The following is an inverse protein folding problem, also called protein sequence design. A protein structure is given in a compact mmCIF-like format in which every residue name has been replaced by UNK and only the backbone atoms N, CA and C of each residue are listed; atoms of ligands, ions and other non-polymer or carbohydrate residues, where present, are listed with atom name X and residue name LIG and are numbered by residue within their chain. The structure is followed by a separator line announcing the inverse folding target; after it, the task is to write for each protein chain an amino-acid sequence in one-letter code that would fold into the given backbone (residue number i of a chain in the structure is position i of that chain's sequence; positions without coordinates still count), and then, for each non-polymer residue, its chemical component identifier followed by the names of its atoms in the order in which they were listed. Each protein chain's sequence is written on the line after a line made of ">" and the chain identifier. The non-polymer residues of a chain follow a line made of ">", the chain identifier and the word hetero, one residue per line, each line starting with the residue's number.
data_IF_159174949953
#
_entry.id   IF_159174949953
#
_cell.length_a   1.000
_cell.length_b   1.000
_cell.length_c   1.000
_cell.angle_alpha   90.00
_cell.angle_beta   90.00
_cell.angle_gamma   90.00
#
_symmetry.space_group_name_H-M   'P 1'
#
loop_
_entity.id
_entity.type
_entity.pdbx_description
1 polymer ?
#
# COMPACT_ATOMS: atom_id res chain seq x y z
N UNK A 1 49.17 25.55 -37.78
CA UNK A 1 49.64 26.15 -36.99
C UNK A 1 49.09 26.32 -35.64
N UNK A 2 50.27 26.30 -34.09
CA UNK A 2 49.62 26.98 -33.30
C UNK A 2 48.88 28.18 -33.30
N UNK A 3 47.69 28.03 -32.01
CA UNK A 3 47.11 27.35 -30.85
C UNK A 3 45.87 27.30 -30.65
N UNK A 4 44.75 26.40 -29.81
CA UNK A 4 44.71 26.41 -27.92
C UNK A 4 43.98 25.17 -27.56
N UNK A 5 43.95 24.70 -26.63
CA UNK A 5 44.32 25.14 -25.08
C UNK A 5 42.83 25.80 -24.75
N UNK A 6 42.01 24.98 -23.50
CA UNK A 6 41.57 25.33 -22.96
C UNK A 6 40.03 26.25 -22.82
N UNK A 7 39.05 25.38 -22.29
CA UNK A 7 37.89 26.58 -21.53
C UNK A 7 37.15 25.25 -20.75
N UNK A 8 36.90 25.68 -19.66
CA UNK A 8 35.61 24.80 -18.74
C UNK A 8 34.45 24.60 -19.12
N UNK A 9 34.23 23.28 -19.28
CA UNK A 9 32.95 22.51 -19.48
C UNK A 9 32.34 21.42 -18.25
N UNK A 10 32.59 21.80 -17.40
CA UNK A 10 31.78 21.12 -15.70
C UNK A 10 30.83 19.54 -16.28
N UNK A 11 31.81 18.68 -15.22
CA UNK A 11 30.74 17.59 -14.96
C UNK A 11 29.74 17.66 -13.36
N UNK A 12 28.52 18.34 -14.18
CA UNK A 12 27.52 17.69 -13.02
C UNK A 12 27.43 16.24 -12.69
N UNK A 13 28.45 15.16 -11.96
CA UNK A 13 28.09 14.76 -11.18
C UNK A 13 27.48 14.43 -10.30
N UNK A 14 26.32 14.23 -9.90
CA UNK A 14 25.30 13.53 -9.15
C UNK A 14 25.26 14.00 -7.96
N UNK A 15 23.74 14.77 -7.63
CA UNK A 15 23.69 14.02 -6.21
C UNK A 15 22.38 14.58 -5.58
N UNK A 16 21.36 14.04 -4.94
CA UNK A 16 20.51 14.27 -4.33
C UNK A 16 18.89 14.85 -4.86
N UNK A 17 17.61 14.31 -4.58
CA UNK A 17 17.54 12.81 -3.82
C UNK A 17 16.39 12.21 -4.13
N UNK A 18 16.68 11.11 -3.77
CA UNK A 18 15.10 10.00 -3.89
C UNK A 18 15.23 10.18 -2.24
N UNK A 19 13.36 10.44 -1.80
CA UNK A 19 13.52 10.51 -0.83
C UNK A 19 13.08 9.41 -0.37
N UNK A 20 13.71 8.05 0.00
CA UNK A 20 13.74 7.11 0.45
C UNK A 20 13.05 7.34 1.81
N UNK A 21 12.26 7.48 2.18
CA UNK A 21 11.57 7.34 3.66
C UNK A 21 11.59 5.84 4.16
N UNK A 22 12.58 6.04 5.30
CA UNK A 22 13.14 4.88 5.84
C UNK A 22 11.35 4.03 6.61
N UNK A 23 10.67 3.12 5.69
CA UNK A 23 9.85 2.73 6.10
C UNK A 23 9.98 1.39 5.68
N UNK A 24 11.13 0.55 6.90
CA UNK A 24 10.64 -0.96 6.98
C UNK A 24 11.49 -1.91 5.68
N UNK A 25 12.95 -1.93 6.11
CA UNK A 25 13.55 -3.23 5.50
C UNK A 25 13.08 -4.43 6.24
N UNK A 26 11.99 -4.36 6.43
CA UNK A 26 11.24 -5.85 7.18
C UNK A 26 11.15 -6.14 6.20
N UNK A 27 11.54 -8.00 6.30
CA UNK A 27 11.39 -8.99 5.10
C UNK A 27 10.20 -9.62 4.44
N UNK A 28 9.83 -9.72 3.49
CA UNK A 28 7.93 -9.70 3.08
C UNK A 28 7.43 -10.66 4.07
N UNK A 29 6.42 -11.00 4.80
CA UNK A 29 6.32 -11.77 5.68
C UNK A 29 5.72 -12.87 5.21
N UNK A 30 6.58 -14.51 5.30
CA UNK A 30 5.63 -15.30 4.37
C UNK A 30 4.30 -15.66 5.12
N UNK A 31 3.21 -15.62 5.05
CA UNK A 31 1.92 -16.43 5.62
C UNK A 31 2.05 -18.11 5.54
N UNK A 32 2.11 -19.01 6.01
CA UNK A 32 2.30 -20.21 6.24
C UNK A 32 1.44 -20.67 6.54
N UNK A 33 0.01 -21.07 5.51
CA UNK A 33 -1.32 -21.51 5.52
C UNK A 33 -2.03 -20.95 5.06
N UNK A 34 -3.25 -20.95 5.21
CA UNK A 34 -4.51 -19.62 4.84
C UNK A 34 -4.46 -18.67 5.55
N UNK A 35 -4.80 -17.70 5.41
CA UNK A 35 -5.11 -15.73 5.89
C UNK A 35 -6.00 -15.84 6.33
N UNK A 36 -6.70 -15.63 7.23
CA UNK A 36 -8.08 -14.69 7.92
C UNK A 36 -7.77 -13.83 8.03
N UNK A 37 -9.24 -12.74 8.75
CA UNK A 37 -8.77 -12.08 9.35
C UNK A 37 -8.35 -11.44 10.38
N UNK A 38 -9.05 -12.23 11.36
CA UNK A 38 -8.32 -12.08 13.34
C UNK A 38 -6.92 -11.91 13.11
N UNK A 39 -5.76 -12.63 12.10
CA UNK A 39 -4.69 -12.84 12.75
C UNK A 39 -3.78 -12.17 11.68
N UNK A 40 -4.23 -12.13 10.20
CA UNK A 40 -3.68 -11.39 8.90
C UNK A 40 -4.14 -10.31 8.57
N UNK A 41 -5.28 -9.99 8.37
CA UNK A 41 -6.09 -8.35 7.74
C UNK A 41 -6.37 -7.50 8.46
N UNK A 42 -6.90 -8.09 10.01
CA UNK A 42 -7.65 -6.52 11.03
C UNK A 42 -6.40 -6.07 11.20
N UNK A 43 -5.32 -5.77 11.82
CA UNK A 43 -4.27 -5.18 11.93
C UNK A 43 -3.91 -4.04 10.39
N UNK A 44 -3.93 -4.51 9.39
CA UNK A 44 -3.67 -3.63 8.23
C UNK A 44 -4.80 -2.90 8.18
N UNK A 45 -6.33 -3.48 8.32
CA UNK A 45 -7.65 -2.43 7.87
C UNK A 45 -7.53 -1.31 9.19
N UNK A 46 -7.30 -2.09 10.53
CA UNK A 46 -7.17 -1.10 11.31
C UNK A 46 -6.48 -0.16 11.42
N UNK A 47 -5.27 -0.40 10.86
CA UNK A 47 -4.11 1.17 11.16
C UNK A 47 -3.85 1.65 9.52
N UNK A 48 -4.52 1.03 8.22
CA UNK A 48 -4.05 1.50 7.31
C UNK A 48 -6.30 2.02 6.56
N UNK A 49 -7.09 1.71 7.17
CA UNK A 49 -8.50 2.12 6.57
C UNK A 49 -8.98 2.81 7.43
N UNK A 50 -9.42 2.12 8.64
CA UNK A 50 -10.06 2.95 9.92
C UNK A 50 -9.93 4.27 9.98
N UNK A 51 -9.33 4.87 10.25
CA UNK A 51 -9.46 6.35 10.35
C UNK A 51 -10.06 7.45 9.49
N UNK A 52 -10.25 7.01 8.57
CA UNK A 52 -11.27 7.53 7.55
C UNK A 52 -12.72 6.49 7.18
N UNK A 53 -12.88 5.38 7.32
CA UNK A 53 -13.58 4.37 7.12
C UNK A 53 -14.29 3.42 8.34
N UNK A 54 -14.47 4.18 9.42
CA UNK A 54 -15.09 3.87 10.54
C UNK A 54 -16.70 3.26 10.60
N UNK A 55 -17.07 2.37 11.43
CA UNK A 55 -18.01 1.90 11.23
C UNK A 55 -18.91 2.92 11.86
N UNK A 56 -20.37 2.74 11.05
CA UNK A 56 -21.20 3.99 11.44
C UNK A 56 -20.58 5.73 10.66
N UNK A 57 -19.73 5.88 9.93
CA UNK A 57 -19.13 7.14 8.79
C UNK A 57 -19.98 7.11 7.98
N UNK A 58 -19.54 7.84 6.96
CA UNK A 58 -20.08 8.75 6.05
C UNK A 58 -19.31 7.92 4.78
N UNK A 59 -18.36 7.11 4.63
CA UNK A 59 -17.95 6.56 3.87
C UNK A 59 -18.12 4.93 4.07
N UNK A 60 -17.95 4.01 3.04
CA UNK A 60 -17.89 2.47 2.94
C UNK A 60 -16.91 1.71 4.52
N UNK A 61 -18.08 1.66 5.26
CA UNK A 61 -17.49 1.13 6.65
C UNK A 61 -15.99 0.12 6.85
N UNK A 62 -15.67 0.00 7.28
CA UNK A 62 -14.76 -0.82 7.34
C UNK A 62 -13.98 -1.33 8.90
N UNK A 63 -14.56 -1.41 10.03
CA UNK A 63 -14.51 -1.20 11.59
C UNK A 63 -14.25 -2.60 11.58
N UNK A 64 -15.32 -3.52 11.00
CA UNK A 64 -15.77 -4.89 11.91
C UNK A 64 -15.32 -6.02 10.58
N UNK A 65 -15.26 -6.98 10.74
CA UNK A 65 -15.15 -8.30 9.54
C UNK A 65 -16.04 -8.04 8.56
N UNK A 66 -17.53 -8.16 9.43
CA UNK A 66 -18.20 -8.43 8.27
C UNK A 66 -18.46 -7.01 7.02
N UNK A 67 -18.34 -5.88 7.63
CA UNK A 67 -18.22 -4.40 7.07
C UNK A 67 -16.90 -4.40 5.99
N UNK A 68 -15.81 -5.35 6.22
CA UNK A 68 -14.90 -5.28 5.63
C UNK A 68 -15.04 -6.50 3.74
N UNK A 69 -15.90 -7.68 4.64
CA UNK A 69 -16.10 -8.87 3.82
C UNK A 69 -17.16 -8.32 2.57
N UNK A 70 -18.10 -7.16 3.23
CA UNK A 70 -18.76 -7.04 2.56
C UNK A 70 -18.67 -5.83 1.42
N UNK A 71 -17.70 -5.11 1.71
CA UNK A 71 -16.97 -3.94 1.16
C UNK A 71 -15.81 -4.44 -0.01
N UNK A 72 -15.31 -6.06 0.37
CA UNK A 72 -14.27 -6.64 -0.57
C UNK A 72 -15.11 -7.54 -1.64
N UNK A 73 -16.89 -7.53 -1.65
CA UNK A 73 -17.72 -8.62 -2.37
C UNK A 73 -18.17 -7.39 -3.19
N UNK A 74 -18.87 -6.17 -2.66
CA UNK A 74 -19.87 -5.20 -3.46
C UNK A 74 -19.55 -4.23 -3.27
N UNK A 75 -17.78 -3.72 -3.54
CA UNK A 75 -17.36 -1.95 -3.22
C UNK A 75 -16.03 -2.60 -4.46
N UNK A 76 -15.21 -1.51 -4.99
CA UNK A 76 -14.47 -1.12 -6.11
C UNK A 76 -12.76 -1.49 -4.65
N UNK A 77 -13.29 -1.70 -3.51
CA UNK A 77 -12.28 -1.40 -2.83
C UNK A 77 -10.32 -2.46 -2.97
N UNK A 78 -10.99 -3.93 -3.56
CA UNK A 78 -9.57 -4.20 -3.84
C UNK A 78 -8.61 -3.96 -5.13
N UNK A 79 -9.55 -3.14 -6.09
CA UNK A 79 -8.90 -2.54 -6.97
C UNK A 79 -8.02 -1.50 -6.62
N UNK A 80 -9.04 -0.20 -5.29
CA UNK A 80 -8.53 0.96 -4.89
C UNK A 80 -7.32 0.39 -4.04
N UNK A 81 -6.79 -0.19 -3.58
CA UNK A 81 -5.98 -0.51 -3.13
C UNK A 81 -4.28 -1.27 -3.74
N UNK A 82 -4.96 -1.47 -4.98
CA UNK A 82 -4.10 -2.01 -6.00
C UNK A 82 -3.59 -0.99 -7.09
N UNK A 83 -4.47 0.36 -6.67
CA UNK A 83 -3.58 1.72 -8.18
C UNK A 83 -2.54 1.91 -7.46
N UNK A 84 -1.82 2.94 -8.30
CA UNK A 84 -0.58 3.63 -8.17
C UNK A 84 -0.51 4.55 -6.56
N UNK A 85 0.57 5.31 -6.43
CA UNK A 85 0.84 6.75 -5.87
C UNK A 85 0.44 7.09 -7.08
N UNK A 86 -0.45 8.55 -6.36
CA UNK A 86 -0.81 9.84 -7.04
C UNK A 86 -2.01 9.00 -8.40
N UNK A 87 -2.53 7.76 -8.73
CA UNK A 87 -3.28 7.18 -9.42
C UNK A 87 -5.33 7.83 -8.82
N UNK A 88 -5.31 8.29 -9.83
CA UNK A 88 -7.51 8.58 -9.66
C UNK A 88 -7.59 7.61 -8.67
N UNK A 89 -8.19 8.18 -6.99
CA UNK A 89 -8.97 7.37 -6.51
C UNK A 89 -7.89 6.15 -5.78
N UNK A 90 -7.06 5.89 -5.55
CA UNK A 90 -6.13 5.16 -4.89
C UNK A 90 -6.56 5.46 -3.73
N UNK A 91 -6.32 3.98 -2.95
CA UNK A 91 -6.48 4.27 -1.58
C UNK A 91 -5.39 3.43 -0.29
N UNK A 92 -5.16 3.80 0.72
CA UNK A 92 -5.04 5.24 1.22
C UNK A 92 -4.59 6.02 0.93
N UNK A 93 -5.69 7.42 1.01
CA UNK A 93 -5.37 8.31 0.42
C UNK A 93 -3.95 9.34 0.36
N UNK A 94 -3.41 8.65 1.88
CA UNK A 94 -2.38 9.72 2.21
C UNK A 94 -0.81 8.88 0.96
N UNK A 95 -1.04 7.85 1.05
CA UNK A 95 0.06 7.04 0.02
C UNK A 95 -0.49 5.42 -0.05
N UNK A 96 0.14 4.41 -1.17
CA UNK A 96 0.09 2.85 -1.17
C UNK A 96 0.38 2.43 -0.03
N UNK A 97 -0.54 1.43 0.31
CA UNK A 97 0.27 0.66 1.28
C UNK A 97 1.99 -0.22 0.43
N UNK A 98 2.89 -0.66 1.69
CA UNK A 98 3.40 -1.46 1.44
C UNK A 98 2.77 -2.45 0.35
N UNK A 99 3.63 -3.59 -0.40
CA UNK A 99 3.07 -4.63 -0.98
C UNK A 99 2.80 -5.81 -0.13
N UNK A 100 3.27 -6.10 0.43
CA UNK A 100 2.89 -7.12 1.49
C UNK A 100 1.82 -7.25 2.39
N UNK A 101 1.29 -6.09 2.61
CA UNK A 101 0.32 -5.87 3.04
C UNK A 101 -1.21 -5.87 2.13
N UNK A 102 -0.87 -5.36 0.54
CA UNK A 102 -1.95 -5.34 -0.20
C UNK A 102 -1.95 -6.83 -0.69
N UNK A 103 -1.09 -7.68 -0.06
CA UNK A 103 -0.70 -9.61 -0.92
C UNK A 103 -1.68 -10.03 0.19
N UNK A 104 -1.15 -9.45 1.62
CA UNK A 104 -1.76 -10.12 2.73
C UNK A 104 -3.54 -10.11 2.04
N UNK A 105 -4.05 -8.95 2.13
CA UNK A 105 -5.34 -8.99 1.68
C UNK A 105 -6.07 -9.63 0.41
N UNK A 106 -5.45 -9.45 -0.42
CA UNK A 106 -5.41 -10.44 -1.81
C UNK A 106 -5.71 -12.16 -1.79
N UNK A 107 -4.40 -12.30 -0.75
CA UNK A 107 -4.59 -14.15 -0.36
C UNK A 107 -5.40 -14.20 0.29
N UNK A 108 -6.29 -13.36 1.40
CA UNK A 108 -7.17 -13.35 2.40
C UNK A 108 -8.55 -13.64 1.50
N UNK A 109 -8.33 -12.75 0.27
CA UNK A 109 -9.72 -13.04 -0.70
C UNK A 109 -9.61 -14.18 -1.40
N UNK A 110 -8.39 -14.85 -1.92
CA UNK A 110 -8.63 -15.94 -2.60
C UNK A 110 -8.59 -17.34 -1.60
N UNK A 111 -8.53 -17.23 -0.47
CA UNK A 111 -8.75 -17.96 0.77
C UNK A 111 -10.14 -18.09 1.22
N UNK A 112 -10.91 -17.67 0.65
CA UNK A 112 -12.30 -17.47 1.35
C UNK A 112 -12.79 -16.40 1.92
N UNK A 113 -11.96 -15.36 2.23
CA UNK A 113 -12.70 -14.50 2.91
C UNK A 113 -12.88 -15.10 4.60
N UNK A 114 -12.20 -15.64 5.37
CA UNK A 114 -12.13 -16.33 6.18
C UNK A 114 -11.81 -15.36 7.44
N UNK A 115 -13.55 -15.57 8.83
CA UNK A 115 -12.86 -15.09 9.63
C UNK A 115 -11.37 -15.45 10.70
N UNK A 116 -11.35 -16.58 10.78
CA UNK A 116 -10.34 -16.80 11.62
C UNK A 116 -10.10 -18.43 11.19
#
# INVERSE_FOLDING_TARGET
>A
MKKYIYLSGILLSLYGCESNTYESLEEPTVIVGKVNYTTNVKSIIDANCVGCHASGGSLVPLGTYSEVKDAMQNTDLLDRIQRQNGAPGQMPRAGRMAQDRINAILQWNTDGLLEN
#
